data_IF_351686841070
#
_entry.id   IF_351686841070
#
_cell.length_a   1.000
_cell.length_b   1.000
_cell.length_c   1.000
_cell.angle_alpha   90.00
_cell.angle_beta   90.00
_cell.angle_gamma   90.00
#
_symmetry.space_group_name_H-M   'P 1'
#
loop_
_entity.id
_entity.type
_entity.pdbx_description
1 polymer ?
#
# COMPACT_ATOMS: atom_id res chain seq x y z
N UNK A 1 25.38 5.40 -2.67
CA UNK A 1 25.74 4.17 -3.13
C UNK A 1 26.43 4.49 -4.29
N UNK A 2 27.79 3.82 -4.93
CA UNK A 2 28.64 3.75 -5.79
C UNK A 2 27.69 3.32 -7.12
N UNK A 3 27.99 4.78 -8.08
CA UNK A 3 27.51 4.55 -9.36
C UNK A 3 27.92 3.80 -10.29
N UNK A 4 29.36 4.04 -10.24
CA UNK A 4 30.37 2.89 -11.17
C UNK A 4 29.77 1.46 -11.03
N UNK A 5 29.53 1.06 -10.00
CA UNK A 5 29.10 -0.41 -9.86
C UNK A 5 27.95 -0.49 -10.07
N UNK A 6 26.97 0.04 -10.39
CA UNK A 6 25.52 0.00 -10.50
C UNK A 6 25.32 -0.17 -12.09
N UNK A 7 25.85 0.79 -12.96
CA UNK A 7 26.40 0.57 -14.46
C UNK A 7 26.87 -0.37 -14.88
N UNK A 8 28.34 -0.97 -14.34
CA UNK A 8 28.84 -2.21 -14.61
C UNK A 8 27.95 -3.61 -14.43
N UNK A 9 27.23 -3.57 -13.27
CA UNK A 9 25.84 -4.60 -13.40
C UNK A 9 25.16 -4.70 -14.55
N UNK A 10 24.44 -3.06 -14.50
CA UNK A 10 23.73 -3.21 -15.69
C UNK A 10 23.80 -3.79 -16.87
N UNK A 11 24.95 -2.96 -17.16
CA UNK A 11 25.55 -3.51 -18.28
C UNK A 11 26.10 -4.75 -18.94
N UNK A 12 26.46 -5.51 -17.86
CA UNK A 12 26.51 -6.95 -17.83
C UNK A 12 25.16 -7.64 -17.50
N UNK A 13 23.84 -7.18 -18.55
CA UNK A 13 22.49 -7.66 -18.20
C UNK A 13 22.37 -8.07 -16.51
N UNK A 14 22.51 -7.51 -15.67
CA UNK A 14 22.13 -7.57 -14.15
C UNK A 14 20.43 -6.81 -14.12
N UNK A 15 19.20 -7.48 -13.42
CA UNK A 15 18.33 -6.46 -13.53
C UNK A 15 18.28 -6.55 -11.69
N UNK A 16 18.12 -5.10 -11.45
CA UNK A 16 17.89 -4.93 -10.12
C UNK A 16 15.86 -5.48 -9.39
N UNK A 17 15.67 -6.16 -8.60
CA UNK A 17 14.52 -6.54 -8.35
C UNK A 17 14.70 -6.19 -6.81
N UNK A 18 13.29 -5.79 -6.50
CA UNK A 18 12.94 -5.01 -4.99
C UNK A 18 11.79 -5.41 -4.69
N UNK A 19 11.58 -5.60 -3.52
CA UNK A 19 11.14 -6.12 -2.50
C UNK A 19 9.78 -5.11 -1.89
N UNK A 20 8.80 -4.56 -2.04
CA UNK A 20 7.96 -3.61 -1.57
C UNK A 20 7.07 -4.65 -0.87
N UNK A 21 6.30 -3.83 0.11
CA UNK A 21 4.56 -4.15 0.95
C UNK A 21 3.83 -4.35 0.52
N UNK A 22 3.24 -5.05 0.68
CA UNK A 22 1.63 -5.01 -0.74
C UNK A 22 0.51 -5.79 0.79
N UNK A 23 -0.58 -5.73 0.21
CA UNK A 23 -1.45 -6.64 1.71
C UNK A 23 -1.21 -8.25 0.78
N UNK A 24 -1.37 -9.13 2.37
CA UNK A 24 -0.85 -10.03 2.00
C UNK A 24 0.83 -10.54 2.13
N UNK A 25 1.59 -9.51 1.97
CA UNK A 25 2.77 -9.79 2.29
C UNK A 25 3.60 -8.92 1.45
N UNK A 26 4.50 -9.04 0.18
CA UNK A 26 5.21 -8.14 -0.25
C UNK A 26 5.01 -8.88 -1.89
N UNK A 27 5.41 -8.20 -2.75
CA UNK A 27 5.41 -8.00 -4.29
C UNK A 27 7.22 -7.62 -5.05
N UNK A 28 7.32 -8.32 -5.71
CA UNK A 28 8.78 -7.45 -6.10
C UNK A 28 8.30 -6.78 -7.47
N UNK A 29 9.22 -5.91 -7.61
CA UNK A 29 9.71 -4.45 -8.64
C UNK A 29 11.07 -4.41 -8.80
N UNK A 30 11.01 -4.49 -10.76
CA UNK A 30 11.86 -4.04 -11.38
C UNK A 30 12.59 -2.55 -10.84
N UNK A 31 13.49 -2.62 -10.82
CA UNK A 31 14.26 -0.96 -11.02
C UNK A 31 15.29 -0.89 -11.75
N UNK A 32 15.57 0.46 -12.42
CA UNK A 32 16.37 1.23 -13.07
C UNK A 32 17.40 1.72 -12.24
N UNK A 33 18.83 1.38 -13.41
CA UNK A 33 19.93 1.92 -12.26
C UNK A 33 19.74 3.27 -11.48
N UNK A 34 19.10 4.33 -11.93
CA UNK A 34 19.17 5.57 -11.46
C UNK A 34 17.69 5.65 -10.38
N UNK A 35 16.77 4.85 -10.38
CA UNK A 35 16.23 4.79 -9.15
C UNK A 35 16.68 3.95 -8.09
N UNK A 36 17.68 2.89 -7.60
CA UNK A 36 18.18 2.25 -7.08
C UNK A 36 18.02 3.52 -6.03
N UNK A 37 18.73 4.56 -5.86
CA UNK A 37 19.09 5.21 -4.69
C UNK A 37 17.76 6.49 -3.88
N UNK A 38 16.50 6.66 -4.66
CA UNK A 38 15.33 7.17 -4.79
C UNK A 38 14.57 6.00 -3.70
N UNK A 39 14.71 4.18 -3.94
CA UNK A 39 14.28 3.32 -3.03
C UNK A 39 15.23 3.23 -2.19
N UNK A 40 16.32 3.18 -2.18
CA UNK A 40 17.22 2.57 -0.80
C UNK A 40 16.52 3.57 0.26
N UNK A 41 16.37 5.25 -0.05
CA UNK A 41 16.41 6.13 0.98
C UNK A 41 14.87 6.30 1.38
N UNK A 42 13.96 6.10 0.78
CA UNK A 42 13.08 5.74 0.98
C UNK A 42 11.96 4.99 0.39
N UNK A 43 11.79 3.56 0.83
CA UNK A 43 11.71 2.59 0.14
C UNK A 43 9.83 2.51 -0.21
N UNK A 44 9.07 3.26 1.32
CA UNK A 44 7.84 3.15 1.04
C UNK A 44 7.46 4.56 0.34
N UNK A 45 8.07 6.30 -0.33
CA UNK A 45 7.80 6.81 -0.56
C UNK A 45 7.84 6.50 -2.35
N UNK A 46 9.35 5.85 -2.64
CA UNK A 46 8.69 5.01 -3.80
C UNK A 46 7.78 4.22 -4.14
N UNK A 47 7.58 3.11 -3.53
CA UNK A 47 6.06 2.33 -3.14
C UNK A 47 4.76 2.93 -3.76
N UNK A 48 4.85 4.32 -2.65
CA UNK A 48 3.50 4.72 -2.93
C UNK A 48 3.64 5.81 -4.16
N UNK A 49 4.37 6.12 -5.03
CA UNK A 49 4.95 6.93 -5.92
C UNK A 49 4.78 5.92 -7.40
N UNK A 50 5.03 4.73 -6.96
CA UNK A 50 4.79 3.58 -8.09
C UNK A 50 3.30 2.93 -8.11
N UNK A 51 2.70 3.01 -6.90
CA UNK A 51 1.22 3.05 -6.89
C UNK A 51 0.29 4.43 -7.30
N UNK A 52 0.88 5.03 -7.10
CA UNK A 52 0.07 6.44 -7.89
C UNK A 52 -0.95 7.35 -6.63
N UNK A 53 -0.22 6.84 -5.31
CA UNK A 53 -0.79 7.69 -4.18
C UNK A 53 0.04 8.45 -3.07
N UNK A 54 -0.11 8.61 -2.25
CA UNK A 54 0.42 9.58 -1.17
C UNK A 54 1.19 8.12 -0.59
N UNK A 55 2.35 8.46 0.40
CA UNK A 55 2.79 7.81 1.15
C UNK A 55 2.15 6.98 2.39
N UNK A 56 1.52 7.91 2.67
CA UNK A 56 0.20 7.78 4.16
C UNK A 56 -0.30 7.37 3.60
N UNK A 57 -1.20 7.17 2.30
CA UNK A 57 -2.35 5.93 2.02
C UNK A 57 -1.56 4.75 1.77
N UNK A 58 -0.41 4.59 1.22
CA UNK A 58 0.08 3.64 1.10
C UNK A 58 1.00 2.48 2.48
N UNK A 59 0.81 3.23 3.10
CA UNK A 59 0.95 2.60 4.85
C UNK A 59 -0.57 2.24 4.68
N UNK A 60 -1.41 3.10 4.92
CA UNK A 60 -2.56 2.65 5.45
C UNK A 60 -3.31 1.25 5.12
N UNK A 61 -2.82 1.33 3.44
CA UNK A 61 -3.09 0.26 2.62
C UNK A 61 -2.80 -1.01 3.42
N UNK A 62 -1.01 -0.82 3.31
CA UNK A 62 -0.60 -2.07 3.79
C UNK A 62 -0.59 -2.60 5.12
N UNK A 63 -0.95 -1.21 6.36
CA UNK A 63 -1.12 -1.48 7.56
C UNK A 63 -2.44 -1.94 7.65
N UNK A 64 -2.97 -2.07 7.36
CA UNK A 64 -4.49 -2.19 7.15
C UNK A 64 -4.65 -3.51 6.44
N UNK A 65 -4.09 -4.39 5.81
CA UNK A 65 -3.94 -5.64 5.15
C UNK A 65 -5.01 -5.36 3.87
N UNK A 66 -5.06 -4.28 3.17
CA UNK A 66 -5.87 -4.64 2.29
C UNK A 66 -7.59 -3.99 3.13
N UNK A 67 -7.53 -3.87 4.12
CA UNK A 67 -8.94 -3.61 4.45
C UNK A 67 -9.36 -1.93 4.77
N UNK A 68 -10.29 -1.48 4.37
CA UNK A 68 -11.00 -0.41 4.79
C UNK A 68 -11.46 0.33 5.94
N UNK A 69 -10.85 1.07 6.85
CA UNK A 69 -11.37 1.30 8.12
C UNK A 69 -12.31 2.34 8.17
N UNK A 70 -13.88 2.21 8.87
CA UNK A 70 -14.63 3.25 9.17
C UNK A 70 -14.82 4.62 8.88
N UNK A 71 -14.98 5.34 8.37
CA UNK A 71 -14.92 7.02 8.56
C UNK A 71 -15.97 7.71 9.49
N UNK A 72 -16.71 6.87 10.08
CA UNK A 72 -17.51 7.30 11.01
C UNK A 72 -16.95 7.80 12.30
N UNK A 73 -17.87 8.22 12.95
CA UNK A 73 -17.10 8.76 14.94
C UNK A 73 -18.25 8.12 15.71
N UNK A 74 -17.26 7.51 16.79
CA UNK A 74 -18.27 7.22 18.05
C UNK A 74 -19.13 8.50 18.63
N UNK A 75 -19.94 7.87 19.32
CA UNK A 75 -20.83 8.87 20.19
C UNK A 75 -19.50 9.50 21.39
N UNK A 76 -18.38 9.31 21.43
CA UNK A 76 -17.69 10.08 21.93
C UNK A 76 -16.44 11.23 21.20
N UNK A 77 -16.77 10.83 19.70
CA UNK A 77 -16.51 11.99 19.47
C UNK A 77 -15.06 11.17 18.30
N UNK A 78 -14.41 10.15 18.53
CA UNK A 78 -13.07 9.30 18.18
C UNK A 78 -13.70 8.57 17.18
N UNK A 79 -12.63 8.41 16.30
CA UNK A 79 -12.75 7.47 14.89
C UNK A 79 -13.30 6.00 15.44
N UNK A 80 -14.54 5.34 14.45
CA UNK A 80 -14.45 4.37 14.55
C UNK A 80 -13.13 3.37 14.55
N UNK A 81 -13.16 2.47 14.74
CA UNK A 81 -12.08 1.55 14.82
C UNK A 81 -12.45 -0.16 13.53
N UNK A 82 -13.88 -0.13 13.71
CA UNK A 82 -13.79 -1.07 13.22
C UNK A 82 -13.94 -1.00 11.33
N UNK A 83 -13.55 -1.79 10.73
CA UNK A 83 -13.77 -2.26 9.53
C UNK A 83 -14.74 -2.37 8.80
N UNK A 84 -14.94 -1.92 7.35
CA UNK A 84 -15.81 -1.91 6.72
C UNK A 84 -15.93 -3.42 5.77
N UNK A 85 -17.19 -3.88 6.19
CA UNK A 85 -17.01 -5.12 5.79
C UNK A 85 -16.59 -5.48 3.85
N UNK A 86 -15.95 -6.28 3.28
CA UNK A 86 -15.41 -6.83 2.29
C UNK A 86 -14.12 -7.64 2.00
N UNK A 87 -13.72 -7.39 1.01
CA UNK A 87 -12.29 -8.12 1.05
C UNK A 87 -11.29 -7.91 1.78
N UNK A 88 -10.67 -8.75 1.96
CA UNK A 88 -9.22 -8.54 2.43
C UNK A 88 -8.61 -8.47 1.75
N UNK A 89 -7.17 -8.10 2.00
CA UNK A 89 -6.14 -7.75 0.87
C UNK A 89 -6.27 -7.33 -0.79
N UNK A 90 -7.36 -6.44 -0.56
CA UNK A 90 -7.42 -5.63 -1.72
C UNK A 90 -6.31 -4.94 -2.28
N UNK A 91 -6.44 -4.56 -3.95
CA UNK A 91 -5.55 -3.87 -4.25
C UNK A 91 -5.76 -2.19 -4.10
N UNK A 92 -5.01 -1.96 -4.32
CA UNK A 92 -4.82 -0.51 -3.67
C UNK A 92 -6.01 0.49 -4.39
N UNK A 93 -6.23 0.08 -5.88
CA UNK A 93 -7.21 0.87 -6.55
C UNK A 93 -8.71 0.55 -6.03
N UNK A 94 -8.98 -0.69 -5.62
CA UNK A 94 -10.41 -1.53 -4.90
C UNK A 94 -10.78 -0.40 -4.05
N UNK A 95 -8.98 -0.60 -2.89
CA UNK A 95 -8.99 -0.07 -1.49
C UNK A 95 -9.49 1.37 -1.29
N UNK A 96 -8.84 2.23 -2.69
CA UNK A 96 -9.62 3.49 -2.46
C UNK A 96 -10.73 3.58 -2.79
N UNK A 97 -11.44 3.28 -3.34
CA UNK A 97 -12.98 3.67 -4.19
C UNK A 97 -13.81 3.16 -2.76
N UNK A 98 -13.38 1.89 -1.76
CA UNK A 98 -13.89 2.21 -0.33
C UNK A 98 -13.61 3.15 0.78
N UNK A 99 -12.69 4.33 0.57
CA UNK A 99 -12.14 5.18 1.37
C UNK A 99 -13.84 6.16 1.23
N UNK A 100 -14.09 6.52 3.08
CA UNK A 100 -15.23 7.11 3.67
C UNK A 100 -16.16 6.48 4.02
N UNK A 101 -16.53 5.15 3.54
CA UNK A 101 -17.62 4.05 3.77
C UNK A 101 -17.10 3.70 5.44
N UNK A 102 -18.64 3.28 5.53
CA UNK A 102 -18.97 2.92 7.25
C UNK A 102 -19.03 1.50 7.00
N UNK A 103 -19.03 1.41 8.39
CA UNK A 103 -19.11 -0.23 9.07
C UNK A 103 -20.45 -0.65 9.04
N UNK A 104 -20.58 -1.80 8.91
CA UNK A 104 -22.19 -2.28 9.63
C UNK A 104 -22.35 -1.49 10.30
N UNK A 105 -22.30 -1.21 11.88
CA UNK A 105 -22.47 -0.37 12.87
C UNK A 105 -22.88 0.70 12.51
N UNK A 106 -21.95 1.56 11.88
CA UNK A 106 -22.60 3.07 10.90
C UNK A 106 -22.95 2.71 9.84
N UNK A 107 -23.80 1.86 9.50
CA UNK A 107 -24.79 1.98 8.42
C UNK A 107 -24.25 1.35 7.13
N UNK A 108 -23.22 0.79 7.28
CA UNK A 108 -22.24 0.45 5.86
C UNK A 108 -23.07 -1.38 5.57
N UNK A 109 -22.32 -2.00 4.40
CA UNK A 109 -23.23 -3.07 4.25
C UNK A 109 -22.58 -4.08 5.40
N UNK A 110 -23.24 -4.95 5.72
CA UNK A 110 -23.32 -6.16 6.45
C UNK A 110 -21.96 -7.43 5.85
N UNK A 111 -21.06 -7.50 6.19
CA UNK A 111 -20.44 -8.72 5.83
C UNK A 111 -20.99 -10.53 5.77
N UNK A 112 -21.61 -10.41 4.21
CA UNK A 112 -21.97 -11.83 3.85
C UNK A 112 -21.40 -12.73 4.14
N UNK A 113 -21.15 -13.66 5.44
CA UNK A 113 -20.53 -14.70 4.88
C UNK A 113 -21.38 -15.54 3.73
N UNK A 114 -20.89 -16.02 2.74
CA UNK A 114 -21.11 -17.32 1.86
C UNK A 114 -20.11 -19.05 2.89
#
# INVERSE_FOLDING_TARGET
MDRKTIEVLDRAGISFAASVDVPGGGTNIFLKPDELREFVNDKDGYAAKRFGVSKELYRQWVDSDGTVQCSARTTSGSRCKNMVSGPIQQDIEDWLKMLGTNCAVHGGEESRRK
#
